data_IF_089791080795
#
_entry.id   IF_089791080795
#
_cell.length_a   1.000
_cell.length_b   1.000
_cell.length_c   1.000
_cell.angle_alpha   90.00
_cell.angle_beta   90.00
_cell.angle_gamma   90.00
#
_symmetry.space_group_name_H-M   'P 1'
#
loop_
_entity.id
_entity.type
_entity.pdbx_description
1 polymer ?
#
# COMPACT_ATOMS: atom_id res chain seq x y z
N UNK A 1 7.56 8.23 8.01
CA UNK A 1 7.08 10.09 8.21
C UNK A 1 6.59 10.23 7.13
N UNK A 2 4.39 10.33 7.55
CA UNK A 2 3.50 10.18 6.64
C UNK A 2 3.07 11.71 6.08
N UNK A 3 3.73 11.48 4.94
CA UNK A 3 3.26 12.64 4.25
C UNK A 3 1.81 12.90 3.47
N UNK A 4 0.73 13.81 3.96
CA UNK A 4 -0.64 14.07 2.87
C UNK A 4 -0.43 15.15 1.81
N UNK A 5 -0.62 14.44 0.29
CA UNK A 5 -0.78 15.51 -0.41
C UNK A 5 -2.63 15.96 -0.45
N UNK A 6 -2.72 17.30 -0.26
CA UNK A 6 -4.35 17.89 -0.04
C UNK A 6 -4.11 18.38 -2.24
N UNK A 7 -5.70 18.13 -2.44
CA UNK A 7 -6.09 18.64 -3.74
C UNK A 7 -6.34 19.60 -3.82
N UNK A 8 -6.48 20.49 -4.12
CA UNK A 8 -7.11 21.63 -5.17
C UNK A 8 -7.77 21.47 -6.22
N UNK A 9 -8.59 21.72 -6.35
CA UNK A 9 -9.52 21.45 -7.58
C UNK A 9 -9.62 22.24 -8.50
N UNK A 10 -9.46 21.62 -9.69
CA UNK A 10 -9.96 22.17 -10.83
C UNK A 10 -11.22 21.87 -12.14
N UNK A 11 -12.06 22.71 -12.05
CA UNK A 11 -13.41 22.29 -12.76
C UNK A 11 -12.75 22.66 -14.25
N UNK A 12 -13.50 21.72 -14.97
CA UNK A 12 -13.43 22.05 -17.14
C UNK A 12 -14.81 21.54 -17.20
N UNK A 13 -15.12 22.25 -18.42
CA UNK A 13 -15.77 22.50 -18.99
C UNK A 13 -16.83 21.08 -20.02
N UNK A 14 -18.10 21.00 -20.33
CA UNK A 14 -18.97 20.74 -21.16
C UNK A 14 -18.38 20.68 -22.28
N UNK A 15 -18.31 19.98 -23.24
CA UNK A 15 -18.74 19.42 -24.85
C UNK A 15 -19.45 18.76 -25.54
N UNK A 16 -20.82 18.57 -25.74
CA UNK A 16 -21.84 17.70 -26.07
C UNK A 16 -21.39 17.42 -27.41
N UNK A 17 -21.78 16.64 -27.69
CA UNK A 17 -21.35 15.77 -28.82
C UNK A 17 -22.72 14.83 -28.58
N UNK A 18 -23.62 15.37 -29.66
CA UNK A 18 -24.78 14.32 -29.65
C UNK A 18 -24.65 13.23 -30.71
N UNK A 19 -24.96 12.19 -30.12
CA UNK A 19 -24.99 10.47 -30.47
C UNK A 19 -26.96 10.32 -30.67
N UNK A 20 -26.83 10.27 -32.15
CA UNK A 20 -28.42 9.65 -32.86
C UNK A 20 -28.44 8.33 -32.33
N UNK A 21 -29.75 7.93 -31.83
CA UNK A 21 -30.02 6.59 -31.41
C UNK A 21 -30.26 5.52 -32.47
N UNK A 22 -29.77 4.44 -32.63
CA UNK A 22 -29.82 3.75 -33.39
C UNK A 22 -30.45 2.33 -32.66
N UNK A 23 -31.55 1.98 -32.82
CA UNK A 23 -32.40 1.38 -32.21
C UNK A 23 -31.86 -0.51 -32.03
N UNK A 24 -32.53 -0.60 -30.87
CA UNK A 24 -31.39 -2.10 -30.27
C UNK A 24 -32.68 -3.19 -30.74
N UNK A 25 -31.80 -4.26 -31.25
CA UNK A 25 -32.49 -5.34 -32.06
C UNK A 25 -31.63 -6.60 -30.82
N UNK A 26 -32.86 -7.25 -30.09
CA UNK A 26 -32.38 -8.09 -28.79
C UNK A 26 -31.64 -9.39 -29.33
N UNK A 27 -30.37 -9.57 -29.40
CA UNK A 27 -29.48 -10.65 -29.50
C UNK A 27 -29.37 -11.36 -28.23
N UNK A 28 -29.32 -12.77 -27.63
CA UNK A 28 -29.21 -13.46 -26.58
C UNK A 28 -27.49 -13.51 -26.78
N UNK A 29 -26.93 -13.13 -25.58
CA UNK A 29 -25.39 -13.30 -25.22
C UNK A 29 -25.17 -14.84 -25.15
N UNK A 30 -24.09 -14.87 -26.09
CA UNK A 30 -23.18 -16.45 -25.54
C UNK A 30 -21.53 -15.74 -25.05
N UNK A 31 -21.35 -16.61 -23.72
CA UNK A 31 -20.22 -15.95 -23.54
C UNK A 31 -18.97 -16.57 -24.13
N UNK A 32 -18.28 -15.59 -24.92
CA UNK A 32 -17.04 -15.96 -25.54
C UNK A 32 -15.91 -16.29 -24.40
N UNK A 33 -15.84 -16.78 -23.79
CA UNK A 33 -13.96 -17.87 -23.39
C UNK A 33 -13.59 -18.12 -24.52
N UNK A 34 -11.94 -18.07 -24.61
CA UNK A 34 -11.00 -18.61 -24.92
C UNK A 34 -9.76 -17.74 -25.21
N UNK A 35 -9.06 -17.26 -24.23
CA UNK A 35 -7.54 -16.81 -24.03
C UNK A 35 -7.16 -18.08 -23.86
N UNK A 36 -6.34 -18.81 -25.12
CA UNK A 36 -5.00 -19.57 -24.85
C UNK A 36 -4.24 -20.14 -23.59
N UNK A 37 -4.57 -21.68 -23.61
CA UNK A 37 -4.40 -22.20 -22.67
C UNK A 37 -3.44 -23.45 -22.92
N UNK A 38 -1.95 -23.03 -22.65
CA UNK A 38 -1.11 -23.66 -22.99
C UNK A 38 0.18 -23.87 -21.57
N UNK A 39 0.10 -25.01 -20.88
CA UNK A 39 0.51 -25.38 -19.70
C UNK A 39 1.01 -24.10 -18.60
N UNK A 40 0.57 -23.98 -17.13
CA UNK A 40 1.23 -24.33 -16.04
C UNK A 40 0.17 -24.43 -14.76
N UNK A 41 0.15 -25.14 -13.82
CA UNK A 41 -0.68 -25.49 -12.49
C UNK A 41 0.17 -24.87 -11.51
N UNK A 42 -1.29 -24.14 -10.72
CA UNK A 42 -1.15 -23.53 -9.50
C UNK A 42 -2.21 -23.54 -8.55
N UNK A 43 -2.18 -22.85 -7.15
CA UNK A 43 -3.19 -22.81 -6.52
C UNK A 43 -4.60 -22.07 -6.38
N UNK A 44 -5.59 -22.45 -5.44
CA UNK A 44 -6.52 -21.56 -5.54
C UNK A 44 -6.33 -20.27 -4.41
N UNK A 45 -7.12 -18.93 -4.99
CA UNK A 45 -6.80 -17.89 -3.64
C UNK A 45 -7.95 -17.41 -2.92
N UNK A 46 -8.62 -17.90 -1.87
CA UNK A 46 -9.26 -17.02 -1.17
C UNK A 46 -9.16 -15.69 -1.10
N UNK A 47 -10.29 -15.00 -0.31
CA UNK A 47 -9.90 -13.18 -0.08
C UNK A 47 -11.21 -13.21 0.56
N UNK A 48 -10.50 -12.67 1.66
CA UNK A 48 -11.28 -11.89 2.76
C UNK A 48 -11.26 -10.16 3.06
N UNK A 49 -12.61 -9.52 3.67
CA UNK A 49 -12.19 -8.51 3.98
C UNK A 49 -13.01 -7.86 5.60
N UNK A 50 -12.07 -7.22 6.06
CA UNK A 50 -12.48 -6.70 7.63
C UNK A 50 -11.87 -5.50 7.89
N UNK A 51 -12.44 -4.55 8.57
CA UNK A 51 -11.48 -3.13 9.46
C UNK A 51 -13.32 -2.10 9.59
N UNK A 52 -12.10 -1.03 9.30
CA UNK A 52 -13.46 0.41 10.17
C UNK A 52 -14.11 0.42 8.35
N UNK A 53 -15.07 0.13 7.94
CA UNK A 53 -16.11 0.78 7.08
C UNK A 53 -16.50 1.84 7.19
N UNK A 54 -16.64 2.77 5.51
CA UNK A 54 -17.15 4.07 5.91
C UNK A 54 -18.83 3.70 6.77
N UNK A 55 -18.81 5.03 7.47
CA UNK A 55 -20.35 4.94 8.22
C UNK A 55 -20.18 6.49 8.20
N UNK A 56 -21.17 6.95 8.06
CA UNK A 56 -22.08 8.55 8.57
C UNK A 56 -21.74 8.63 10.42
N UNK A 57 -21.40 9.75 10.42
CA UNK A 57 -20.61 10.86 9.69
C UNK A 57 -19.15 10.50 9.44
N UNK A 58 -18.56 10.01 9.56
CA UNK A 58 -16.86 9.02 9.30
C UNK A 58 -16.69 9.24 7.60
N UNK A 59 -16.10 10.62 7.39
CA UNK A 59 -15.61 11.00 6.00
C UNK A 59 -14.66 10.36 5.84
N UNK A 60 -13.75 9.48 6.57
CA UNK A 60 -12.43 8.80 6.41
C UNK A 60 -12.12 7.44 6.89
N UNK A 61 -12.03 6.62 6.72
CA UNK A 61 -11.46 5.41 6.73
C UNK A 61 -10.77 4.50 6.34
N UNK A 62 -10.82 3.06 6.95
CA UNK A 62 -9.98 1.72 6.11
C UNK A 62 -10.27 0.50 6.51
N UNK A 63 -10.55 -0.63 5.17
CA UNK A 63 -10.34 -1.99 5.75
C UNK A 63 -9.12 -2.15 5.16
N UNK A 64 -9.65 -3.51 5.94
CA UNK A 64 -7.93 -4.89 5.20
C UNK A 64 -8.96 -5.45 4.22
N UNK A 65 -7.98 -6.17 3.58
CA UNK A 65 -8.23 -6.91 2.17
C UNK A 65 -6.96 -8.37 2.57
N UNK A 66 -7.45 -9.14 2.45
CA UNK A 66 -6.60 -10.43 3.44
C UNK A 66 -7.07 -11.51 1.91
N UNK A 67 -5.69 -12.19 1.39
CA UNK A 67 -5.78 -13.06 0.53
C UNK A 67 -4.85 -14.29 0.96
N UNK A 68 -5.28 -14.77 0.72
CA UNK A 68 -4.37 -16.98 1.18
C UNK A 68 -4.50 -17.47 -0.17
N UNK A 69 -3.21 -17.69 -0.56
CA UNK A 69 -3.01 -18.85 -1.57
C UNK A 69 -3.13 -20.52 -0.36
N UNK A 70 -4.19 -21.40 -1.32
CA UNK A 70 -4.63 -22.53 -0.54
C UNK A 70 -3.99 -23.49 -1.37
N UNK A 71 -3.65 -24.94 -1.04
CA UNK A 71 -3.34 -26.02 -1.68
C UNK A 71 -1.80 -25.83 -1.21
N UNK A 72 -1.07 -27.08 -1.96
CA UNK A 72 0.42 -27.47 -1.70
C UNK A 72 1.22 -27.36 -2.71
N UNK A 73 1.06 -26.25 -3.27
CA UNK A 73 2.12 -26.37 -4.19
C UNK A 73 2.19 -24.06 -3.91
N UNK A 74 3.14 -23.67 -4.43
CA UNK A 74 3.81 -22.15 -4.64
C UNK A 74 2.91 -21.45 -5.92
N UNK A 75 2.00 -20.50 -5.60
CA UNK A 75 1.82 -19.58 -6.49
C UNK A 75 2.19 -18.59 -6.57
N UNK A 76 3.11 -18.35 -8.23
CA UNK A 76 4.02 -17.69 -8.72
C UNK A 76 3.27 -16.61 -9.56
N UNK A 77 4.14 -15.84 -9.42
CA UNK A 77 3.41 -14.73 -10.71
C UNK A 77 2.30 -13.54 -10.06
N UNK A 78 1.52 -12.81 -10.80
CA UNK A 78 0.73 -11.72 -10.76
C UNK A 78 -0.32 -12.35 -10.19
N UNK A 79 -1.09 -11.86 -9.05
CA UNK A 79 -2.76 -11.87 -7.99
C UNK A 79 -3.10 -10.39 -8.32
N UNK A 80 -4.19 -10.31 -9.16
CA UNK A 80 -4.71 -8.80 -9.32
C UNK A 80 -5.93 -8.94 -8.62
N UNK A 81 -6.25 -7.82 -7.81
CA UNK A 81 -7.32 -7.83 -6.69
C UNK A 81 -7.75 -6.37 -7.32
N UNK A 82 -8.84 -6.85 -7.31
CA UNK A 82 -9.87 -5.53 -7.44
C UNK A 82 -10.50 -5.11 -6.30
N UNK A 83 -10.77 -3.76 -6.18
CA UNK A 83 -11.65 -3.00 -5.17
C UNK A 83 -12.75 -2.55 -5.42
N UNK A 84 -14.06 -2.51 -5.34
CA UNK A 84 -14.79 -1.80 -6.74
C UNK A 84 -16.26 -1.10 -5.42
N UNK A 85 -16.17 0.12 -5.48
CA UNK A 85 -17.03 1.11 -4.36
C UNK A 85 -18.29 1.31 -4.61
N UNK A 86 -19.24 1.47 -4.09
CA UNK A 86 -20.33 1.91 -4.00
C UNK A 86 -20.57 3.46 -4.37
N UNK A 87 -21.75 3.76 -4.60
CA UNK A 87 -21.36 5.43 -4.87
C UNK A 87 -21.66 5.87 -3.60
N UNK A 88 -20.86 7.30 -3.74
CA UNK A 88 -20.91 8.19 -2.17
C UNK A 88 -19.26 7.72 -1.67
N UNK A 89 -18.95 6.35 -2.18
CA UNK A 89 -17.57 6.26 -1.48
C UNK A 89 -16.36 6.43 -2.62
N UNK A 90 -15.07 6.54 -2.41
CA UNK A 90 -13.53 6.93 -3.24
C UNK A 90 -12.75 6.28 -2.15
N UNK A 91 -11.40 5.67 -3.13
CA UNK A 91 -10.26 5.16 -2.61
C UNK A 91 -8.89 6.24 -2.74
N UNK A 92 -8.30 6.11 -1.97
CA UNK A 92 -6.94 6.97 -2.17
C UNK A 92 -5.49 5.85 -2.42
N UNK A 93 -6.53 4.55 -2.18
CA UNK A 93 -5.31 3.74 -2.55
C UNK A 93 -4.88 3.17 -1.76
N UNK A 94 -4.15 2.23 -1.59
CA UNK A 94 -3.95 1.51 -0.36
C UNK A 94 -2.46 1.31 0.16
N UNK A 95 -2.02 0.45 1.20
CA UNK A 95 -0.87 0.17 1.62
C UNK A 95 -0.32 -1.49 1.84
N UNK A 96 0.78 -1.98 1.62
CA UNK A 96 1.21 -3.30 2.07
C UNK A 96 2.52 -3.30 2.29
N UNK A 97 3.23 -4.09 3.50
CA UNK A 97 4.32 -4.09 4.02
C UNK A 97 4.55 -4.56 2.81
N UNK A 98 6.09 -3.96 1.98
CA UNK A 98 6.43 -4.66 0.36
C UNK A 98 8.06 -5.67 1.32
N UNK A 99 7.69 -6.90 1.25
CA UNK A 99 8.79 -7.65 1.21
C UNK A 99 9.74 -8.09 0.03
N UNK A 100 10.77 -8.81 0.53
CA UNK A 100 12.13 -8.69 -1.01
C UNK A 100 11.67 -9.43 -1.82
N UNK A 101 11.02 -10.78 -1.21
CA UNK A 101 10.05 -11.60 -2.11
C UNK A 101 8.84 -11.02 -3.68
N UNK A 102 8.27 -9.72 -3.46
CA UNK A 102 7.65 -9.51 -4.07
C UNK A 102 7.30 -7.68 -4.25
N UNK A 103 6.61 -7.67 -5.85
CA UNK A 103 6.80 -6.30 -5.97
C UNK A 103 4.83 -5.73 -5.64
N UNK A 104 4.62 -4.57 -5.24
CA UNK A 104 3.36 -4.53 -5.37
C UNK A 104 2.92 -3.06 -5.97
N UNK A 105 2.14 -3.12 -7.15
CA UNK A 105 1.54 -1.80 -8.00
C UNK A 105 -0.10 -1.47 -7.55
N UNK A 106 -0.10 -0.36 -7.66
CA UNK A 106 -1.80 -0.35 -8.13
C UNK A 106 -2.36 1.03 -8.75
N UNK A 107 -3.32 0.79 -8.98
CA UNK A 107 -3.99 2.05 -9.93
C UNK A 107 -5.40 2.33 -8.96
N UNK A 108 -5.44 3.59 -8.89
CA UNK A 108 -7.26 3.78 -8.32
C UNK A 108 -7.57 4.73 -10.21
N UNK A 109 -9.23 4.24 -10.21
CA UNK A 109 -10.34 5.27 -11.39
C UNK A 109 -9.99 6.68 -11.09
N UNK A 110 -10.44 6.82 -12.02
CA UNK A 110 -10.37 8.75 -12.01
C UNK A 110 -11.46 8.97 -11.35
N UNK A 111 -12.42 8.42 -11.09
CA UNK A 111 -13.92 8.72 -10.08
C UNK A 111 -13.69 8.09 -8.68
N UNK A 112 -12.17 7.76 -8.64
CA UNK A 112 -12.22 7.23 -7.03
C UNK A 112 -12.54 5.65 -6.50
N UNK A 113 -13.42 5.36 -7.50
CA UNK A 113 -14.52 3.78 -7.55
C UNK A 113 -14.17 2.77 -7.19
N UNK A 114 -12.50 2.54 -7.88
CA UNK A 114 -12.14 1.26 -8.00
C UNK A 114 -10.72 1.69 -7.92
N UNK A 115 -10.55 0.44 -7.16
CA UNK A 115 -8.65 -0.31 -7.05
C UNK A 115 -7.63 -1.25 -7.82
N UNK A 116 -7.27 -1.30 -8.73
CA UNK A 116 -6.82 -2.45 -9.14
C UNK A 116 -5.28 -2.00 -8.51
N UNK A 117 -5.33 -3.46 -7.94
CA UNK A 117 -3.94 -3.44 -7.08
C UNK A 117 -3.12 -5.29 -7.70
N UNK A 118 -1.82 -4.71 -8.06
CA UNK A 118 -1.47 -6.21 -8.61
C UNK A 118 0.07 -6.58 -7.75
N UNK A 119 -0.39 -8.00 -7.24
CA UNK A 119 0.90 -8.11 -6.22
C UNK A 119 1.67 -9.16 -7.39
N UNK A 120 3.03 -9.08 -7.38
CA UNK A 120 3.84 -10.22 -8.30
C UNK A 120 5.02 -10.73 -7.17
N UNK A 121 5.08 -12.07 -7.03
CA UNK A 121 5.89 -12.66 -6.69
C UNK A 121 5.42 -14.36 -6.41
N UNK A 122 6.20 -15.02 -5.33
CA UNK A 122 6.22 -16.45 -4.95
C UNK A 122 5.50 -16.46 -3.62
N UNK A 123 4.48 -16.82 -3.57
CA UNK A 123 3.67 -17.02 -2.33
C UNK A 123 3.36 -18.71 -1.64
N UNK A 124 4.18 -19.13 -0.69
CA UNK A 124 4.25 -20.44 -0.15
C UNK A 124 2.34 -20.90 0.28
N UNK A 125 2.05 -22.01 0.01
CA UNK A 125 0.90 -22.02 0.14
C UNK A 125 0.25 -22.03 1.92
N UNK A 126 -0.79 -21.78 2.39
CA UNK A 126 -1.34 -21.28 3.48
C UNK A 126 -0.66 -19.77 4.01
N UNK A 127 0.16 -18.99 2.94
CA UNK A 127 0.61 -17.66 3.33
C UNK A 127 -0.25 -16.63 3.23
N UNK A 128 -1.15 -16.17 4.38
CA UNK A 128 -2.09 -15.11 4.01
C UNK A 128 -0.78 -13.45 3.99
N UNK A 129 -1.33 -12.77 2.79
CA UNK A 129 -1.25 -11.55 2.70
C UNK A 129 -2.10 -10.22 2.95
N UNK A 130 -1.79 -9.02 3.95
CA UNK A 130 -2.83 -8.40 3.52
C UNK A 130 -2.29 -6.67 3.04
N UNK A 131 -3.72 -6.72 2.53
CA UNK A 131 -3.73 -4.84 1.96
C UNK A 131 -4.35 -4.01 2.67
N UNK A 132 -4.47 -2.85 3.46
CA UNK A 132 -5.23 -1.80 4.08
C UNK A 132 -5.81 -1.01 2.94
N UNK A 133 -6.67 -0.53 2.64
CA UNK A 133 -7.49 0.01 1.66
C UNK A 133 -8.14 1.19 2.78
N UNK A 134 -7.55 2.56 1.84
CA UNK A 134 -8.28 3.73 2.34
C UNK A 134 -9.58 4.40 1.63
N UNK A 135 -10.78 4.08 2.39
CA UNK A 135 -12.22 4.61 2.39
C UNK A 135 -12.42 6.17 2.33
N UNK A 136 -12.85 6.89 1.58
CA UNK A 136 -13.73 8.17 2.30
C UNK A 136 -15.05 8.30 2.22
N UNK A 137 -16.07 8.48 2.71
CA UNK A 137 -17.73 9.01 2.45
C UNK A 137 -17.88 10.14 1.81
N UNK A 138 -18.97 10.72 0.83
CA UNK A 138 -19.08 11.78 0.35
C UNK A 138 -20.97 11.50 0.49
N UNK A 139 -21.14 12.81 1.02
CA UNK A 139 -22.33 13.07 1.21
C UNK A 139 -23.73 12.18 2.49
N UNK A 140 -24.72 11.96 1.74
CA UNK A 140 -25.73 11.32 3.46
C UNK A 140 -25.58 9.51 3.24
N UNK A 141 -25.16 9.41 4.12
CA UNK A 141 -24.39 7.50 4.75
C UNK A 141 -24.50 6.85 3.50
N UNK A 142 -23.06 6.04 2.94
CA UNK A 142 -22.79 5.34 1.93
C UNK A 142 -24.08 3.71 1.88
N UNK A 143 -24.29 3.63 1.17
CA UNK A 143 -25.09 3.03 0.95
C UNK A 143 -24.27 1.34 -0.38
N UNK A 144 -25.04 0.21 -0.25
CA UNK A 144 -24.20 -0.51 -1.40
C UNK A 144 -23.44 -1.18 -1.09
N UNK A 145 -22.26 -1.85 -1.73
CA UNK A 145 -22.05 -3.26 -1.75
C UNK A 145 -20.10 -2.64 -1.94
N UNK A 146 -19.56 -3.06 -0.89
CA UNK A 146 -17.88 -2.98 -1.58
C UNK A 146 -17.64 -4.21 -1.73
N UNK A 147 -17.01 -4.21 -2.97
CA UNK A 147 -17.03 -5.69 -3.56
C UNK A 147 -15.27 -5.77 -3.81
N UNK A 148 -14.82 -6.73 -3.49
CA UNK A 148 -13.29 -7.24 -3.49
C UNK A 148 -13.36 -8.71 -4.14
N UNK A 149 -11.95 -8.35 -5.48
CA UNK A 149 -11.99 -10.13 -6.44
C UNK A 149 -10.28 -10.28 -6.27
N UNK A 150 -10.37 -11.41 -6.00
CA UNK A 150 -9.11 -11.92 -6.38
C UNK A 150 -8.58 -12.67 -7.82
N UNK A 151 -8.52 -12.33 -8.72
CA UNK A 151 -8.15 -12.49 -9.84
C UNK A 151 -6.88 -13.45 -10.09
N UNK A 152 -6.68 -14.89 -9.87
CA UNK A 152 -5.54 -15.56 -10.16
C UNK A 152 -6.28 -16.72 -11.17
N UNK A 153 -5.66 -16.24 -12.35
CA UNK A 153 -5.92 -17.02 -13.91
C UNK A 153 -5.76 -18.56 -13.80
N UNK A 154 -5.07 -19.51 -12.24
CA UNK A 154 -5.10 -20.02 -11.83
C UNK A 154 -6.26 -21.06 -11.14
N UNK A 155 -7.27 -20.26 -10.36
CA UNK A 155 -8.18 -20.15 -9.48
C UNK A 155 -9.00 -21.17 -10.34
N UNK A 156 -9.33 -22.15 -9.37
CA UNK A 156 -10.19 -23.70 -9.60
C UNK A 156 -11.58 -23.49 -8.55
N UNK A 157 -12.07 -22.81 -7.77
CA UNK A 157 -12.53 -22.93 -6.79
C UNK A 157 -12.90 -21.05 -7.13
N UNK A 158 -13.99 -20.45 -7.97
CA UNK A 158 -14.21 -19.09 -7.94
C UNK A 158 -15.02 -18.80 -6.85
N UNK A 159 -15.64 -19.72 -5.71
CA UNK A 159 -16.39 -19.25 -5.25
C UNK A 159 -15.82 -18.57 -3.70
N UNK A 160 -14.99 -18.75 -3.68
CA UNK A 160 -13.89 -18.33 -2.92
C UNK A 160 -12.93 -16.88 -2.95
N UNK A 161 -12.99 -16.66 -4.21
CA UNK A 161 -12.38 -15.29 -4.60
C UNK A 161 -12.74 -13.90 -5.05
N UNK A 162 -14.24 -13.83 -4.11
CA UNK A 162 -15.11 -13.12 -4.39
C UNK A 162 -15.46 -12.88 -2.70
N UNK A 163 -15.06 -10.96 -2.35
CA UNK A 163 -15.66 -11.06 -0.71
C UNK A 163 -16.52 -9.63 -0.95
N UNK A 164 -17.78 -9.58 -0.62
CA UNK A 164 -18.49 -8.64 -0.57
C UNK A 164 -19.16 -8.10 0.89
N UNK A 165 -19.36 -6.97 0.69
CA UNK A 165 -19.55 -6.04 1.89
C UNK A 165 -20.91 -4.87 2.02
N UNK A 166 -22.07 -5.05 2.39
CA UNK A 166 -23.08 -4.45 2.50
C UNK A 166 -23.26 -3.28 3.46
N UNK A 167 -23.04 -2.65 2.90
CA UNK A 167 -23.54 -0.84 3.70
C UNK A 167 -24.87 -0.35 3.39
N UNK A 168 -25.13 0.20 4.71
CA UNK A 168 -27.02 0.86 4.60
C UNK A 168 -27.54 -0.21 5.10
N UNK A 169 -27.64 -1.30 6.09
CA UNK A 169 -28.44 -2.14 5.92
C UNK A 169 -28.51 -2.41 7.33
N UNK A 170 -29.40 -1.66 8.25
CA UNK A 170 -29.43 -1.73 9.96
C UNK A 170 -28.36 -1.15 10.55
N UNK A 171 -28.99 -1.15 11.87
CA UNK A 171 -28.09 -0.54 12.48
C UNK A 171 -26.60 -1.15 12.68
N UNK A 172 -25.74 -1.32 11.65
CA UNK A 172 -24.21 -1.11 12.18
C UNK A 172 -23.70 -0.35 12.88
N UNK A 173 -23.85 -0.79 14.37
CA UNK A 173 -22.45 -0.39 14.83
C UNK A 173 -21.50 -1.04 14.11
N UNK A 174 -19.81 -0.20 14.04
CA UNK A 174 -19.01 -1.20 13.51
C UNK A 174 -19.15 -1.36 14.88
N UNK A 175 -18.54 -3.36 14.67
CA UNK A 175 -17.58 -3.64 15.57
C UNK A 175 -16.64 -3.37 15.62
N UNK A 176 -16.49 -1.91 16.20
CA UNK A 176 -14.72 -1.69 16.24
C UNK A 176 -13.84 -2.53 16.59
N UNK A 177 -12.54 -2.79 15.74
CA UNK A 177 -12.29 -4.01 16.07
C UNK A 177 -11.47 -3.56 17.31
N UNK A 178 -11.55 -4.54 18.48
CA UNK A 178 -11.28 -4.43 19.90
C UNK A 178 -9.89 -3.83 19.83
N UNK A 179 -9.89 -2.68 20.44
CA UNK A 179 -8.57 -2.18 21.05
C UNK A 179 -7.61 -2.82 21.75
N UNK A 180 -6.34 -2.70 20.86
CA UNK A 180 -5.41 -4.03 21.19
C UNK A 180 -4.67 -3.67 22.84
N UNK A 181 -4.23 -4.89 23.58
CA UNK A 181 -4.21 -4.25 24.77
C UNK A 181 -2.38 -5.45 24.72
N UNK A 182 -1.02 -4.91 24.70
CA UNK A 182 -0.42 -5.20 25.37
C UNK A 182 0.00 -5.50 26.66
N UNK A 183 -0.06 -6.47 27.40
CA UNK A 183 -0.12 -6.60 28.46
C UNK A 183 1.23 -7.65 28.85
N UNK A 184 2.41 -8.06 27.98
CA UNK A 184 3.64 -8.84 28.78
C UNK A 184 4.95 -8.62 27.14
N UNK A 185 5.94 -7.92 27.34
CA UNK A 185 6.74 -8.04 26.53
C UNK A 185 7.88 -9.37 27.09
N UNK A 186 8.62 -10.16 26.40
CA UNK A 186 9.39 -11.16 27.08
C UNK A 186 10.85 -11.11 26.97
N UNK A 187 11.56 -9.92 26.16
CA UNK A 187 12.75 -9.27 26.82
C UNK A 187 13.23 -7.97 26.45
N UNK A 188 13.50 -7.25 27.08
CA UNK A 188 13.28 -5.65 27.09
C UNK A 188 15.04 -4.93 26.50
N UNK A 189 15.29 -6.25 25.92
CA UNK A 189 17.15 -5.30 26.01
C UNK A 189 17.73 -6.41 25.00
N UNK A 190 18.29 -5.73 24.07
CA UNK A 190 19.17 -6.46 23.10
C UNK A 190 20.09 -5.38 22.60
N UNK A 191 21.50 -6.00 21.30
CA UNK A 191 22.36 -5.41 20.54
C UNK A 191 21.64 -4.56 19.97
N UNK A 192 22.54 -2.71 20.11
CA UNK A 192 22.04 -1.86 19.33
C UNK A 192 22.32 -2.09 17.72
N UNK A 193 23.14 -3.42 17.29
CA UNK A 193 22.85 -3.85 16.06
C UNK A 193 21.51 -4.02 15.42
N UNK A 194 20.63 -4.75 16.42
CA UNK A 194 19.46 -5.15 16.49
C UNK A 194 19.42 -6.93 16.53
N UNK A 195 18.28 -7.54 15.75
CA UNK A 195 18.54 -9.06 15.92
C UNK A 195 17.56 -9.44 16.84
N UNK A 196 17.48 -9.05 17.90
CA UNK A 196 17.25 -10.04 18.93
C UNK A 196 15.14 -10.56 19.18
N UNK A 197 15.07 -11.67 19.33
CA UNK A 197 13.79 -12.20 18.79
C UNK A 197 12.84 -11.76 20.28
N UNK A 198 11.74 -10.79 19.68
CA UNK A 198 11.27 -10.33 21.03
C UNK A 198 9.73 -10.87 20.68
N UNK A 199 9.20 -11.39 22.11
CA UNK A 199 7.52 -12.27 22.58
C UNK A 199 6.93 -10.90 23.18
N UNK A 200 5.94 -10.65 22.41
CA UNK A 200 4.84 -9.81 22.66
C UNK A 200 3.43 -10.34 22.92
N UNK A 201 3.08 -10.12 24.54
CA UNK A 201 1.80 -10.96 25.00
C UNK A 201 0.41 -9.81 24.79
N UNK A 202 -0.75 -10.63 24.75
CA UNK A 202 -1.83 -9.20 24.87
C UNK A 202 -3.03 -10.28 24.47
N UNK A 203 -4.42 -8.85 24.53
CA UNK A 203 -5.84 -9.15 23.30
C UNK A 203 -5.61 -8.27 22.25
N UNK A 204 -6.34 -8.87 21.16
CA UNK A 204 -6.77 -7.76 19.96
C UNK A 204 -5.29 -7.23 19.00
N UNK A 205 -4.74 -8.75 19.34
CA UNK A 205 -3.15 -8.40 18.64
C UNK A 205 -3.22 -8.82 16.80
N UNK A 206 -4.41 -9.57 16.58
CA UNK A 206 -4.26 -9.99 15.06
C UNK A 206 -3.86 -8.96 14.15
N UNK A 207 -3.10 -9.07 12.95
CA UNK A 207 -2.82 -8.13 12.41
C UNK A 207 -1.99 -7.16 12.02
N UNK A 208 -1.29 -7.41 13.41
CA UNK A 208 -0.75 -6.26 14.32
C UNK A 208 0.71 -6.18 13.85
N UNK A 209 1.08 -4.94 13.48
CA UNK A 209 2.77 -4.83 13.99
C UNK A 209 3.37 -4.18 14.70
N UNK A 210 4.73 -4.66 14.56
CA UNK A 210 5.44 -3.89 16.01
C UNK A 210 6.72 -2.75 15.71
N UNK A 211 6.33 -1.45 16.58
CA UNK A 211 7.39 -0.58 16.27
C UNK A 211 8.34 -0.29 17.79
N UNK A 212 9.60 -0.39 17.45
CA UNK A 212 10.47 0.06 18.50
C UNK A 212 11.10 1.51 18.03
N UNK A 213 10.33 2.21 19.00
CA UNK A 213 10.05 3.91 18.43
C UNK A 213 9.50 3.96 17.29
N UNK A 214 10.26 4.62 16.34
CA UNK A 214 9.49 4.50 14.56
C UNK A 214 9.86 3.42 13.82
N UNK A 215 11.12 2.26 14.16
CA UNK A 215 11.39 1.12 13.75
C UNK A 215 10.25 0.28 13.68
N UNK A 216 10.21 0.00 12.45
CA UNK A 216 9.55 -1.25 12.18
C UNK A 216 10.40 -2.26 12.55
N UNK A 217 9.60 -3.17 12.81
CA UNK A 217 10.04 -4.88 13.33
C UNK A 217 9.57 -5.91 12.61
N UNK A 218 10.60 -6.93 12.26
CA UNK A 218 10.15 -7.70 11.19
C UNK A 218 9.32 -9.12 11.98
N UNK A 219 8.48 -9.90 11.52
CA UNK A 219 7.54 -10.82 12.33
C UNK A 219 5.93 -10.29 12.05
N UNK A 220 5.00 -10.80 12.59
CA UNK A 220 3.51 -10.78 13.08
C UNK A 220 3.16 -11.11 14.59
N UNK A 221 1.73 -10.86 13.94
CA UNK A 221 1.18 -11.01 15.32
C UNK A 221 0.07 -11.92 14.94
N UNK A 222 -0.43 -12.89 16.32
CA UNK A 222 -2.14 -13.45 16.38
C UNK A 222 -2.63 -12.77 17.23
N UNK A 223 -3.82 -12.73 17.60
CA UNK A 223 -4.60 -12.37 18.29
C UNK A 223 -4.15 -11.60 19.71
N UNK A 224 -3.16 -12.86 20.34
CA UNK A 224 -2.50 -12.84 21.76
C UNK A 224 -1.29 -12.52 22.08
N UNK A 225 -0.40 -12.58 20.84
CA UNK A 225 0.76 -12.72 20.56
C UNK A 225 1.69 -12.01 19.89
N UNK A 226 2.65 -11.47 19.77
CA UNK A 226 3.49 -11.16 18.50
C UNK A 226 4.98 -11.55 18.66
N UNK A 227 5.39 -12.34 17.31
CA UNK A 227 6.65 -12.33 17.45
C UNK A 227 7.29 -11.90 16.39
N UNK A 228 8.33 -10.88 16.57
CA UNK A 228 9.21 -9.65 15.68
C UNK A 228 10.70 -9.90 16.23
N UNK A 229 11.42 -9.67 15.57
CA UNK A 229 12.91 -9.34 15.60
C UNK A 229 12.91 -7.77 15.91
N UNK A 230 13.34 -7.49 16.86
CA UNK A 230 13.93 -6.00 16.60
C UNK A 230 14.90 -5.29 15.95
N UNK A 231 14.70 -4.35 15.06
CA UNK A 231 15.20 -3.48 14.84
C UNK A 231 16.22 -3.07 15.18
N UNK A 232 17.71 -2.59 14.38
CA UNK A 232 18.82 -1.76 14.88
C UNK A 232 18.06 -0.33 15.41
N UNK A 233 19.17 0.09 16.77
CA UNK A 233 18.53 1.42 17.64
C UNK A 233 19.87 1.88 18.49
N UNK A 234 19.14 2.43 19.45
CA UNK A 234 19.84 3.32 20.22
C UNK A 234 18.95 3.39 21.50
N UNK A 235 19.76 3.55 22.83
CA UNK A 235 19.12 3.95 23.83
C UNK A 235 18.00 3.19 24.22
N UNK A 236 16.96 4.12 25.17
CA UNK A 236 15.27 2.91 25.38
C UNK A 236 14.30 3.24 24.14
N UNK A 237 13.89 2.51 23.46
CA UNK A 237 13.09 2.77 22.56
C UNK A 237 11.43 1.96 23.58
N UNK A 238 10.42 3.21 22.75
CA UNK A 238 8.82 2.67 23.35
C UNK A 238 8.83 1.13 22.26
N UNK A 239 8.27 0.46 23.02
CA UNK A 239 7.81 -0.90 22.01
C UNK A 239 6.15 -0.64 22.02
N UNK A 240 5.65 -0.53 20.71
CA UNK A 240 4.23 -0.29 20.40
C UNK A 240 4.11 -1.38 19.65
N UNK A 241 2.34 -2.06 19.83
CA UNK A 241 1.77 -2.81 18.65
C UNK A 241 0.70 -1.93 18.10
N UNK A 242 0.33 -2.01 17.10
CA UNK A 242 -0.46 -1.17 16.23
C UNK A 242 -1.32 -2.24 15.26
N UNK A 243 -3.01 -2.07 15.84
CA UNK A 243 -3.52 -2.63 14.88
C UNK A 243 -5.02 -1.93 14.24
N UNK A 244 -5.90 -2.50 13.53
CA UNK A 244 -6.85 -1.94 12.93
C UNK A 244 -7.88 -1.35 14.08
N UNK A 245 -7.53 -2.05 15.50
CA UNK A 245 -8.52 -1.18 16.60
C UNK A 245 -7.48 -0.19 17.30
N UNK A 246 -6.26 0.05 17.05
CA UNK A 246 -5.80 1.41 17.37
C UNK A 246 -4.21 0.73 17.80
N UNK A 247 -3.55 1.67 19.12
CA UNK A 247 -2.56 0.77 19.12
C UNK A 247 -2.32 0.54 20.82
N UNK A 248 -1.44 -0.05 20.78
CA UNK A 248 -1.14 -0.36 22.75
C UNK A 248 0.28 -0.56 22.82
N UNK A 249 0.84 0.21 23.79
CA UNK A 249 2.36 0.28 24.11
C UNK A 249 2.24 -0.94 24.96
N UNK A 250 3.62 -1.48 24.97
CA UNK A 250 4.17 -2.82 25.81
C UNK A 250 4.23 -2.10 27.50
N UNK A 251 4.40 -2.81 28.49
CA UNK A 251 4.53 -2.25 29.58
C UNK A 251 5.68 -1.70 29.84
N UNK A 252 6.90 -2.00 29.14
CA UNK A 252 8.46 -1.71 28.86
C UNK A 252 9.10 -1.53 27.69
N UNK A 253 9.81 -0.47 28.07
CA UNK A 253 10.85 0.08 26.79
C UNK A 253 11.40 -1.31 26.72
N UNK A 254 12.72 -1.47 24.99
CA UNK A 254 13.48 -2.21 24.88
C UNK A 254 14.65 -1.28 25.07
N UNK A 255 15.29 -1.94 25.79
CA UNK A 255 17.08 -0.87 25.62
C UNK A 255 17.82 -1.72 24.76
N UNK A 256 18.49 -0.80 24.37
CA UNK A 256 19.40 -1.13 22.89
C UNK A 256 20.71 -1.08 23.64
N UNK A 257 21.99 -1.88 23.78
CA UNK A 257 22.93 -1.94 24.28
C UNK A 257 24.06 -1.82 23.27
N UNK A 258 24.83 -1.13 23.23
CA UNK A 258 25.97 -0.84 22.48
C UNK A 258 25.69 0.33 21.49
N UNK A 259 26.36 0.39 20.43
CA UNK A 259 26.30 1.10 19.31
C UNK A 259 25.40 0.69 18.08
N UNK A 260 24.26 1.47 17.45
CA UNK A 260 23.32 1.23 16.37
C UNK A 260 24.33 0.89 15.32
N UNK A 261 24.05 0.28 14.45
CA UNK A 261 24.32 0.34 13.09
C UNK A 261 24.80 1.76 12.85
N UNK A 262 26.04 2.08 11.86
CA UNK A 262 25.80 3.24 11.26
C UNK A 262 24.63 3.12 10.28
N UNK A 263 23.98 4.41 10.26
CA UNK A 263 22.76 5.10 9.32
C UNK A 263 24.01 4.54 7.85
N UNK A 264 22.59 4.44 7.38
CA UNK A 264 23.01 4.05 5.20
C UNK A 264 23.49 5.54 4.69
N UNK A 265 24.67 5.36 3.46
CA UNK A 265 25.02 6.44 3.12
C UNK A 265 23.73 7.13 2.55
N UNK A 266 23.77 8.41 2.58
CA UNK A 266 22.68 9.09 2.02
C UNK A 266 22.56 8.93 0.59
N UNK A 267 21.91 8.96 -0.65
CA UNK A 267 22.15 8.70 -2.19
C UNK A 267 22.29 9.47 -2.65
N UNK A 268 22.76 9.13 -3.44
CA UNK A 268 23.22 10.26 -4.85
C UNK A 268 22.79 10.48 -5.87
N UNK A 269 22.25 11.48 -6.30
CA UNK A 269 21.70 11.91 -7.67
C UNK A 269 23.09 12.59 -8.80
N UNK A 270 23.04 11.46 -9.82
CA UNK A 270 24.09 11.95 -10.65
C UNK A 270 23.69 12.60 -11.94
N UNK A 271 22.06 12.29 -12.80
CA UNK A 271 21.69 13.13 -13.75
C UNK A 271 20.50 12.65 -13.45
N UNK A 272 19.52 13.39 -14.58
CA UNK A 272 18.17 12.64 -15.23
C UNK A 272 18.40 12.52 -16.88
N UNK A 273 17.69 11.75 -17.36
CA UNK A 273 17.84 11.32 -18.49
C UNK A 273 17.08 13.11 -19.65
N UNK A 274 16.09 13.13 -18.78
CA UNK A 274 14.93 14.39 -19.40
C UNK A 274 15.53 15.61 -18.44
N UNK A 275 15.68 16.63 -18.52
CA UNK A 275 16.30 17.72 -17.33
C UNK A 275 14.85 18.90 -18.10
N UNK A 276 13.77 18.45 -18.82
CA UNK A 276 12.80 19.49 -19.08
C UNK A 276 11.49 19.10 -18.97
N UNK A 277 10.16 19.44 -19.53
CA UNK A 277 8.92 19.29 -19.45
C UNK A 277 8.07 20.35 -19.47
N UNK A 278 6.58 20.02 -19.83
CA UNK A 278 5.22 20.92 -19.29
C UNK A 278 5.11 21.04 -18.00
N UNK A 279 4.59 22.64 -17.59
CA UNK A 279 3.91 23.05 -16.39
C UNK A 279 3.08 21.90 -15.83
N UNK A 280 1.96 21.54 -16.78
CA UNK A 280 1.48 20.78 -16.30
C UNK A 280 1.72 19.19 -15.24
N UNK A 281 3.27 18.74 -15.90
CA UNK A 281 3.75 17.49 -15.47
C UNK A 281 3.16 16.50 -16.29
N UNK A 282 3.72 14.91 -15.89
CA UNK A 282 2.95 14.16 -16.62
C UNK A 282 4.49 13.09 -17.66
N UNK A 283 5.47 14.01 -17.58
CA UNK A 283 6.81 13.79 -17.95
C UNK A 283 7.30 12.47 -17.32
N UNK A 284 7.66 11.24 -18.23
CA UNK A 284 8.58 10.45 -17.30
C UNK A 284 10.35 10.64 -17.75
N UNK A 285 10.57 10.37 -16.24
CA UNK A 285 11.91 10.77 -16.15
C UNK A 285 12.88 9.35 -15.57
N UNK A 286 13.77 9.06 -16.03
CA UNK A 286 14.73 8.31 -14.99
C UNK A 286 15.68 9.65 -14.38
N UNK A 287 15.98 8.79 -13.12
CA UNK A 287 16.68 9.13 -12.12
C UNK A 287 17.84 8.64 -12.05
N UNK A 288 19.40 8.97 -12.35
CA UNK A 288 20.70 7.97 -12.07
C UNK A 288 20.72 8.47 -11.46
N UNK A 289 21.98 7.50 -10.14
CA UNK A 289 22.66 7.54 -9.48
C UNK A 289 23.30 6.38 -8.20
N UNK A 290 23.45 6.14 -6.99
CA UNK A 290 23.51 5.03 -6.23
C UNK A 290 22.88 5.55 -5.03
N UNK A 291 23.13 4.74 -4.47
CA UNK A 291 21.99 4.19 -2.78
C UNK A 291 20.67 4.91 -2.98
N UNK A 292 19.63 4.24 -4.51
CA UNK A 292 18.64 4.94 -5.02
C UNK A 292 17.44 4.06 -4.07
N UNK A 293 18.03 2.63 -3.89
CA UNK A 293 16.87 1.41 -3.83
C UNK A 293 15.71 2.29 -2.86
N UNK A 294 14.62 1.56 -2.97
CA UNK A 294 13.32 2.07 -2.67
C UNK A 294 13.20 3.42 -2.28
N UNK A 295 14.03 4.02 -2.94
CA UNK A 295 13.43 6.09 -2.95
C UNK A 295 12.79 6.92 -3.15
N UNK A 296 11.80 7.89 -2.51
CA UNK A 296 11.46 8.52 -3.54
C UNK A 296 12.21 9.67 -3.74
N UNK A 297 11.11 9.89 -5.21
CA UNK A 297 11.64 10.81 -6.12
C UNK A 297 10.85 12.06 -5.66
N UNK A 298 11.20 13.48 -5.49
CA UNK A 298 10.50 14.71 -4.97
C UNK A 298 11.49 15.49 -6.54
N UNK A 299 10.47 16.60 -6.94
CA UNK A 299 10.35 17.75 -7.52
C UNK A 299 10.34 19.19 -6.62
N UNK A 300 11.76 19.69 -6.56
CA UNK A 300 11.35 20.53 -5.70
C UNK A 300 10.41 20.48 -4.32
N UNK A 301 10.53 19.29 -3.73
CA UNK A 301 10.01 18.76 -2.45
C UNK A 301 8.29 18.50 -2.76
N UNK A 302 8.03 18.50 -4.12
CA UNK A 302 6.53 18.10 -4.62
C UNK A 302 7.17 16.03 -4.59
N UNK A 303 6.57 15.19 -4.21
CA UNK A 303 6.69 14.24 -4.43
C UNK A 303 6.26 13.92 -6.29
N UNK A 304 7.04 12.64 -6.59
CA UNK A 304 6.54 12.24 -7.95
C UNK A 304 5.64 11.14 -7.83
N UNK A 305 5.21 10.73 -9.28
CA UNK A 305 4.48 9.60 -9.28
C UNK A 305 5.62 8.04 -9.59
N UNK A 306 5.98 7.16 -8.72
CA UNK A 306 7.20 6.60 -8.90
C UNK A 306 6.41 5.34 -9.49
N UNK A 307 7.77 4.65 -10.55
CA UNK A 307 7.30 3.35 -11.22
C UNK A 307 8.27 2.45 -10.69
N UNK A 308 9.18 2.68 -10.42
CA UNK A 308 10.28 2.09 -10.18
C UNK A 308 11.80 2.37 -9.49
N UNK A 309 12.29 2.08 -8.37
CA UNK A 309 13.40 2.64 -7.95
C UNK A 309 14.47 1.48 -7.09
N UNK A 310 15.33 1.65 -8.07
CA UNK A 310 16.77 0.33 -7.64
C UNK A 310 17.58 1.36 -7.55
N UNK A 311 18.81 0.65 -7.38
CA UNK A 311 19.84 0.72 -6.58
C UNK A 311 20.80 2.02 -6.69
N UNK A 312 20.62 2.34 -8.55
CA UNK A 312 20.92 2.83 -9.54
C UNK A 312 20.44 3.94 -10.52
N UNK A 313 18.81 3.45 -10.14
CA UNK A 313 18.47 4.14 -11.63
C UNK A 313 16.55 4.11 -10.65
N UNK A 314 15.78 5.33 -11.18
CA UNK A 314 14.55 5.45 -10.27
C UNK A 314 14.08 6.11 -11.94
N UNK A 315 12.41 5.29 -11.89
CA UNK A 315 11.71 5.74 -12.77
C UNK A 315 10.32 6.37 -12.05
N UNK A 316 10.21 7.90 -13.03
CA UNK A 316 9.60 8.75 -12.10
C UNK A 316 8.93 9.49 -12.97
N UNK A 317 7.12 9.76 -13.04
CA UNK A 317 6.33 10.82 -13.68
C UNK A 317 6.32 12.01 -12.95
N UNK A 318 7.19 13.27 -13.79
CA UNK A 318 7.09 14.52 -12.69
C UNK A 318 6.07 15.07 -12.64
N UNK A 319 5.55 15.52 -10.89
CA UNK A 319 4.35 16.09 -10.98
C UNK A 319 4.15 17.65 -12.00
N UNK A 320 2.83 18.19 -11.69
CA UNK A 320 2.69 19.79 -12.13
C UNK A 320 3.56 20.64 -11.33
N UNK A 321 4.24 21.36 -11.75
CA UNK A 321 5.27 22.56 -11.37
C UNK A 321 5.43 23.48 -12.35
N UNK A 322 6.29 24.32 -11.77
CA UNK A 322 6.84 25.94 -12.49
C UNK A 322 8.25 25.79 -12.11
N UNK A 323 9.13 26.62 -12.99
CA UNK A 323 10.33 27.22 -13.03
C UNK A 323 11.29 25.73 -12.67
N UNK A 324 12.46 26.16 -12.42
CA UNK A 324 13.76 25.42 -12.57
C UNK A 324 13.58 24.62 -10.77
N UNK A 325 13.53 23.40 -10.55
CA UNK A 325 13.51 23.01 -9.14
C UNK A 325 14.48 21.80 -9.25
N UNK A 326 15.09 21.49 -8.04
CA UNK A 326 16.24 19.93 -7.77
C UNK A 326 15.22 18.89 -7.87
N UNK A 327 15.61 18.14 -8.59
CA UNK A 327 15.68 16.65 -8.43
C UNK A 327 16.11 15.97 -7.08
N UNK A 328 15.39 15.23 -6.06
CA UNK A 328 16.22 14.10 -5.32
C UNK A 328 15.51 13.38 -5.04
N UNK A 329 16.24 12.28 -4.26
CA UNK A 329 16.02 11.25 -3.67
C UNK A 329 15.74 10.47 -2.81
N UNK A 330 14.78 10.65 -1.95
CA UNK A 330 15.22 10.47 -0.35
C UNK A 330 14.87 9.01 0.07
N UNK A 331 15.90 8.56 0.84
CA UNK A 331 16.17 6.94 1.18
C UNK A 331 16.32 6.50 2.27
N UNK A 332 15.99 5.51 3.24
CA UNK A 332 16.81 5.38 4.49
C UNK A 332 17.77 5.84 5.36
N UNK A 333 18.87 6.38 4.39
CA UNK A 333 20.23 6.91 4.54
C UNK A 333 19.90 8.59 4.17
N UNK A 334 19.10 9.27 4.01
CA UNK A 334 18.62 10.22 3.97
C UNK A 334 18.16 11.11 2.74
N UNK A 335 18.44 12.00 2.26
CA UNK A 335 18.36 12.53 0.92
C UNK A 335 19.68 13.18 0.19
N UNK A 336 19.21 12.89 -0.86
CA UNK A 336 20.44 13.37 -1.60
C UNK A 336 20.53 15.27 -2.40
N UNK A 337 22.16 15.45 -1.48
CA UNK A 337 22.35 16.65 -1.95
C UNK A 337 21.53 16.90 -3.14
N UNK A 338 21.57 18.59 -3.12
CA UNK A 338 21.10 19.40 -4.88
C UNK A 338 21.78 19.36 -5.46
N UNK A 339 22.15 18.76 -6.76
CA UNK A 339 23.04 18.71 -7.86
C UNK A 339 22.48 19.60 -9.27
N UNK A 340 23.62 20.20 -9.68
CA UNK A 340 23.22 20.46 -11.06
C UNK A 340 22.99 20.04 -12.37
N UNK A 341 23.36 18.57 -12.55
CA UNK A 341 22.69 17.33 -13.33
C UNK A 341 21.00 17.19 -13.29
N UNK A 342 20.79 17.32 -12.16
CA UNK A 342 20.00 17.01 -11.16
C UNK A 342 18.60 18.06 -11.48
N UNK A 343 18.83 18.88 -12.27
CA UNK A 343 17.45 20.05 -11.98
C UNK A 343 16.68 19.57 -12.90
N UNK A 344 15.48 20.00 -13.07
CA UNK A 344 14.39 19.90 -14.14
C UNK A 344 13.68 21.82 -14.27
N UNK A 345 13.49 21.72 -15.62
CA UNK A 345 12.75 23.06 -15.91
C UNK A 345 11.17 22.57 -16.22
N UNK A 346 10.61 23.60 -15.81
CA UNK A 346 8.75 23.24 -16.54
C UNK A 346 8.73 24.21 -17.17
N UNK A 347 8.64 23.54 -18.28
CA UNK A 347 8.32 24.80 -19.94
C UNK A 347 6.56 25.20 -19.50
N UNK A 348 6.53 26.11 -20.18
CA UNK A 348 5.05 26.98 -20.41
C UNK A 348 4.70 26.48 -21.81
#
# INVERSE_FOLDING_TARGET
MIIRLVRGGLTAALAVATLTAGTAAAGTATPAATADRTAATGPNVSVTQAGNYPIFPVDSTNFAVTWTSSGTADLTGVTHLTVELPAGLTTSGAAITSLPDYSFTETVSPDGRRLDAFFTGTRAPGRSEFMKVYVASHGTGPTGTIKVTAANRNDTDPSDNVSDHLLGSGPQTPAAPPAPAVTGIGTTTGPGTGGTAVTLTGTGLDNGFVLFGDALATGGCTGTTCTVTAPGGAGSAPVTVVTPGGSAAAPHAFDYTGAAPPAPPAPVVTGLTTSTGPAAGGTRIYVRGSGLAAGTVLFGGVPATLHSCGPTLCSATAPAGTGVVDVTVTTAGGTSAPVAAGRYTYTA
#
